data_IF_850260127061
#
_entry.id   IF_850260127061
#
_cell.length_a   1.000
_cell.length_b   1.000
_cell.length_c   1.000
_cell.angle_alpha   90.00
_cell.angle_beta   90.00
_cell.angle_gamma   90.00
#
_symmetry.space_group_name_H-M   'P 1'
#
loop_
_entity.id
_entity.type
_entity.pdbx_description
1 polymer ?
#
# COMPACT_ATOMS: atom_id res chain seq x y z
N UNK A 1 -14.82 10.38 -24.94
CA UNK A 1 -15.23 11.19 -24.10
C UNK A 1 -15.44 10.55 -23.06
N UNK A 2 -14.48 10.80 -21.75
CA UNK A 2 -14.33 10.39 -20.40
C UNK A 2 -15.01 10.54 -19.44
N UNK A 3 -15.63 9.69 -18.83
CA UNK A 3 -16.49 9.86 -17.21
C UNK A 3 -15.58 8.53 -16.51
N UNK A 4 -14.04 8.95 -15.97
CA UNK A 4 -14.03 8.46 -15.15
C UNK A 4 -14.73 8.89 -13.83
N UNK A 5 -14.98 8.15 -13.44
CA UNK A 5 -16.42 8.62 -12.05
C UNK A 5 -15.74 9.59 -11.18
N UNK A 6 -15.92 11.09 -10.99
CA UNK A 6 -15.74 11.90 -10.20
C UNK A 6 -16.44 12.07 -9.08
N UNK A 7 -17.14 10.54 -8.33
CA UNK A 7 -17.45 10.23 -7.23
C UNK A 7 -17.21 9.56 -5.93
N UNK A 8 -17.47 10.66 -5.09
CA UNK A 8 -16.79 10.27 -3.65
C UNK A 8 -15.39 10.79 -3.37
N UNK A 9 -15.04 12.35 -4.11
CA UNK A 9 -14.21 12.61 -3.39
C UNK A 9 -14.72 12.75 -1.48
N UNK A 10 -14.61 11.93 -0.65
CA UNK A 10 -15.06 12.60 0.60
C UNK A 10 -13.89 13.64 1.19
N UNK A 11 -13.82 14.94 1.75
CA UNK A 11 -13.45 15.81 2.39
C UNK A 11 -12.35 15.16 3.28
N UNK A 12 -11.00 16.02 3.21
CA UNK A 12 -9.99 15.51 4.12
C UNK A 12 -10.67 15.45 5.44
N UNK A 13 -10.94 14.52 6.05
CA UNK A 13 -11.58 14.67 7.51
C UNK A 13 -10.64 15.39 8.64
N UNK A 14 -10.75 16.15 9.46
CA UNK A 14 -10.26 16.47 9.90
C UNK A 14 -10.42 16.46 11.62
N UNK A 15 -9.23 17.21 12.26
CA UNK A 15 -9.40 16.61 13.79
C UNK A 15 -10.62 16.44 14.48
N UNK A 16 -11.65 17.53 13.88
CA UNK A 16 -12.69 17.84 14.75
C UNK A 16 -13.98 16.45 14.19
N UNK A 17 -13.96 16.19 13.10
CA UNK A 17 -14.17 14.60 12.05
C UNK A 17 -14.05 13.84 13.44
N UNK A 18 -13.00 13.11 13.88
CA UNK A 18 -12.65 12.04 15.09
C UNK A 18 -13.26 12.09 16.43
N UNK A 19 -13.37 13.72 16.50
CA UNK A 19 -13.86 13.87 17.97
C UNK A 19 -15.66 13.52 18.11
N UNK A 20 -16.25 12.92 16.74
CA UNK A 20 -17.52 13.06 16.84
C UNK A 20 -17.41 11.02 16.85
N UNK A 21 -16.61 10.27 16.49
CA UNK A 21 -16.84 9.17 17.06
C UNK A 21 -16.95 8.51 18.58
N UNK A 22 -18.01 7.78 18.99
CA UNK A 22 -18.15 7.45 20.11
C UNK A 22 -17.01 6.77 20.89
N UNK A 23 -16.94 7.31 21.80
CA UNK A 23 -15.55 6.92 23.17
C UNK A 23 -14.89 5.78 23.48
N UNK A 24 -15.71 4.37 22.65
CA UNK A 24 -15.88 3.07 22.62
C UNK A 24 -14.50 3.06 21.63
N UNK A 25 -15.25 3.66 20.17
CA UNK A 25 -13.87 3.34 19.11
C UNK A 25 -12.93 4.10 18.94
N UNK A 26 -12.82 5.17 19.90
CA UNK A 26 -11.69 6.26 20.31
C UNK A 26 -10.80 5.53 21.48
N UNK A 27 -11.29 4.74 22.04
CA UNK A 27 -9.88 3.89 23.12
C UNK A 27 -9.89 2.87 21.87
N UNK A 28 -10.48 1.77 21.36
CA UNK A 28 -10.07 0.92 20.45
C UNK A 28 -9.28 1.67 19.38
N UNK A 29 -9.53 2.84 18.91
CA UNK A 29 -8.39 3.45 17.96
C UNK A 29 -7.15 3.87 18.79
N UNK A 30 -6.76 4.15 19.84
CA UNK A 30 -6.36 5.05 20.87
C UNK A 30 -5.00 3.85 21.33
N UNK A 31 -5.63 2.69 21.84
CA UNK A 31 -4.66 1.17 22.11
C UNK A 31 -3.59 0.78 20.57
N UNK A 32 -4.52 1.22 20.14
CA UNK A 32 -3.71 0.72 18.30
C UNK A 32 -2.34 1.82 18.15
N UNK A 33 -3.12 3.05 18.11
CA UNK A 33 -2.00 4.32 17.61
C UNK A 33 -1.00 4.46 19.07
N UNK A 34 -0.92 4.19 20.03
CA UNK A 34 -0.14 4.01 21.19
C UNK A 34 1.71 3.54 20.16
N UNK A 35 1.12 2.86 19.01
CA UNK A 35 2.17 2.14 18.38
C UNK A 35 2.42 2.69 17.12
N UNK A 36 1.57 2.86 16.40
CA UNK A 36 1.84 3.80 15.06
C UNK A 36 2.44 5.23 14.65
N UNK A 37 3.25 4.52 14.00
CA UNK A 37 3.47 6.25 13.55
C UNK A 37 2.87 6.97 12.45
N UNK A 38 2.63 7.96 13.25
CA UNK A 38 1.17 8.66 12.66
C UNK A 38 1.36 9.83 12.49
N UNK A 39 1.89 11.19 11.72
CA UNK A 39 1.57 12.23 11.62
C UNK A 39 0.29 13.15 11.00
N UNK A 40 -0.05 14.23 11.65
CA UNK A 40 -0.88 15.42 10.87
C UNK A 40 0.50 16.03 9.88
N UNK A 41 -0.33 16.35 8.67
CA UNK A 41 0.02 17.12 7.91
C UNK A 41 -0.85 17.86 7.11
N UNK A 42 -0.79 19.71 6.69
CA UNK A 42 -1.90 20.28 6.38
C UNK A 42 -2.96 20.17 6.44
N UNK A 43 -3.26 20.09 8.16
CA UNK A 43 -5.03 19.93 8.51
C UNK A 43 -5.37 18.18 8.38
N UNK A 44 -4.98 17.69 7.60
CA UNK A 44 -4.97 16.09 7.14
C UNK A 44 -4.35 15.13 8.31
N UNK A 45 -4.86 13.84 8.88
CA UNK A 45 -4.74 12.87 9.48
C UNK A 45 -4.83 11.43 8.86
N UNK A 46 -3.66 10.44 9.16
CA UNK A 46 -4.26 9.08 8.16
C UNK A 46 -5.56 8.86 8.50
N UNK A 47 -6.29 8.06 7.62
CA UNK A 47 -7.79 7.50 7.89
C UNK A 47 -7.48 5.70 7.07
N UNK A 48 -7.16 5.26 8.75
CA UNK A 48 -7.24 3.45 8.53
C UNK A 48 -8.47 3.14 9.07
N UNK A 49 -8.72 1.87 7.89
CA UNK A 49 -9.87 1.04 8.38
C UNK A 49 -9.71 0.10 9.50
N UNK A 50 -10.58 -0.78 9.95
CA UNK A 50 -10.39 -0.98 10.97
C UNK A 50 -10.02 -2.64 11.26
N UNK A 51 -9.71 -3.12 9.89
CA UNK A 51 -9.66 -4.47 9.57
C UNK A 51 -8.37 -4.27 9.03
N UNK A 52 -7.71 -2.87 8.44
CA UNK A 52 -6.19 -3.14 8.16
C UNK A 52 -5.64 -3.04 8.91
N UNK A 53 -4.22 -3.77 8.54
CA UNK A 53 -3.49 -3.95 10.16
C UNK A 53 -1.73 -3.34 8.87
N UNK A 54 -1.76 -2.54 10.09
CA UNK A 54 -0.01 -1.65 10.06
C UNK A 54 1.11 -1.65 10.92
N UNK A 55 2.06 -2.10 10.56
CA UNK A 55 2.92 -2.70 10.93
C UNK A 55 3.57 -1.39 12.34
N UNK A 56 4.24 -1.63 13.24
CA UNK A 56 4.16 -0.31 14.26
C UNK A 56 5.32 0.57 14.00
N UNK A 57 6.50 -0.03 12.71
CA UNK A 57 7.54 1.09 12.42
C UNK A 57 6.75 1.24 11.08
N UNK A 58 5.87 0.61 10.80
CA UNK A 58 5.22 1.89 8.86
C UNK A 58 4.75 3.63 10.08
N UNK A 59 5.67 4.21 8.62
CA UNK A 59 5.15 5.31 8.79
C UNK A 59 4.11 6.09 7.81
N UNK A 60 3.59 6.63 8.58
CA UNK A 60 2.00 7.71 7.30
C UNK A 60 2.19 8.93 7.77
N UNK A 61 2.06 9.77 7.35
CA UNK A 61 1.90 11.21 7.02
C UNK A 61 1.00 11.64 6.05
N UNK A 62 -0.09 12.25 6.79
CA UNK A 62 -0.89 13.63 6.19
C UNK A 62 -2.36 13.04 5.43
N UNK A 63 -3.04 13.25 4.43
CA UNK A 63 -4.08 12.49 3.75
C UNK A 63 -3.58 11.07 3.63
N UNK A 64 -3.08 10.36 4.16
CA UNK A 64 -3.33 8.89 3.66
C UNK A 64 -4.51 8.15 3.94
N UNK A 65 -5.35 7.76 2.93
CA UNK A 65 -6.39 6.75 3.23
C UNK A 65 -6.23 5.43 2.93
N UNK A 66 -6.44 4.60 3.95
CA UNK A 66 -6.20 2.78 3.75
C UNK A 66 -7.35 2.51 3.86
N UNK A 67 -7.64 1.58 2.62
CA UNK A 67 -8.81 0.60 2.65
C UNK A 67 -9.10 -0.85 3.41
N UNK A 68 -10.18 -1.68 3.68
CA UNK A 68 -10.52 -2.61 4.40
C UNK A 68 -9.40 -3.90 3.63
N UNK A 69 -9.43 -4.91 5.27
CA UNK A 69 -8.37 -5.61 5.12
C UNK A 69 -6.89 -5.75 4.02
N UNK A 70 -6.07 -4.52 4.03
CA UNK A 70 -5.12 -3.75 3.83
C UNK A 70 -3.99 -4.55 4.80
N UNK A 71 -2.65 -4.93 4.15
CA UNK A 71 -1.47 -5.13 4.81
C UNK A 71 -0.51 -4.14 4.48
N UNK A 72 0.21 -3.70 5.99
CA UNK A 72 1.51 -2.98 5.39
C UNK A 72 2.15 -3.10 6.21
N UNK A 73 3.38 -3.12 5.48
CA UNK A 73 4.71 -4.54 5.96
C UNK A 73 5.31 -3.05 7.21
N UNK A 74 6.76 -3.90 7.79
CA UNK A 74 7.70 -2.62 8.17
C UNK A 74 8.18 -2.13 7.58
N UNK A 75 8.40 -0.79 8.20
CA UNK A 75 9.46 0.51 7.84
C UNK A 75 8.91 0.80 6.31
N UNK A 76 7.93 0.54 6.11
CA UNK A 76 7.14 1.43 5.06
C UNK A 76 6.49 2.38 5.13
N UNK A 77 7.06 3.63 4.25
CA UNK A 77 7.21 4.99 4.09
C UNK A 77 5.78 5.42 3.52
N UNK A 78 4.82 5.93 3.76
CA UNK A 78 3.72 6.45 3.23
C UNK A 78 3.61 8.36 3.17
N UNK A 79 3.83 9.00 2.52
CA UNK A 79 3.85 10.32 2.68
C UNK A 79 2.99 11.14 1.60
N UNK A 80 1.89 11.52 2.53
CA UNK A 80 0.67 12.33 1.73
C UNK A 80 0.89 14.06 2.43
N UNK A 81 1.92 14.71 2.02
CA UNK A 81 2.29 15.82 2.76
C UNK A 81 1.97 16.83 1.38
N UNK A 82 2.08 16.81 0.23
CA UNK A 82 2.00 17.56 -0.67
C UNK A 82 0.62 16.66 -1.98
N UNK A 83 0.11 15.88 -1.60
CA UNK A 83 -1.45 15.20 -2.14
C UNK A 83 -1.50 14.07 -1.54
N UNK A 84 -2.54 13.93 -1.98
CA UNK A 84 -3.85 12.19 -1.58
C UNK A 84 -2.56 11.25 -2.32
N UNK A 85 -2.92 9.69 -1.13
CA UNK A 85 -2.56 8.83 -1.44
C UNK A 85 -3.95 7.98 -0.88
N UNK A 86 -4.22 7.42 -1.75
CA UNK A 86 -5.87 6.25 -1.52
C UNK A 86 -5.02 4.89 -1.69
N UNK A 87 -5.53 3.87 -0.89
CA UNK A 87 -4.90 2.65 -0.65
C UNK A 87 -6.35 1.93 -0.91
N UNK A 88 -6.80 1.19 -1.97
CA UNK A 88 -7.94 0.45 -2.04
C UNK A 88 -7.95 -1.27 -0.85
N UNK A 89 -9.29 -1.50 -0.80
CA UNK A 89 -9.55 -2.70 -0.14
C UNK A 89 -8.24 -4.30 -0.56
N UNK A 90 -8.12 -4.79 0.09
CA UNK A 90 -7.44 -6.13 0.50
C UNK A 90 -5.77 -5.76 -0.55
N UNK A 91 -5.33 -4.70 -0.04
CA UNK A 91 -4.15 -4.49 -0.71
C UNK A 91 -2.60 -4.76 0.12
N UNK A 92 -1.58 -4.97 -0.42
CA UNK A 92 -0.41 -5.14 0.32
C UNK A 92 0.09 -4.22 -0.06
N UNK A 93 1.12 -3.22 0.86
CA UNK A 93 2.06 -2.57 0.69
C UNK A 93 3.39 -3.15 1.80
N UNK A 94 4.43 -3.73 1.01
CA UNK A 94 5.18 -4.76 1.26
C UNK A 94 6.53 -3.82 2.42
N UNK A 95 7.40 -4.52 2.80
CA UNK A 95 8.42 -4.25 4.00
C UNK A 95 9.38 -3.08 2.75
N UNK A 96 9.64 -2.07 3.48
CA UNK A 96 10.62 -0.55 3.02
C UNK A 96 9.73 -0.06 1.82
N UNK A 97 8.49 -0.47 1.67
CA UNK A 97 7.76 0.38 0.38
C UNK A 97 8.25 1.72 0.49
N UNK A 98 8.05 2.86 -0.61
CA UNK A 98 8.15 4.35 -0.35
C UNK A 98 6.48 4.74 -1.51
N UNK A 99 5.89 5.37 -0.49
CA UNK A 99 4.56 6.06 -1.21
C UNK A 99 4.72 6.86 -1.33
N UNK A 100 4.61 8.12 -2.15
CA UNK A 100 4.82 9.92 -2.28
C UNK A 100 3.87 10.38 -3.45
N UNK A 101 3.87 11.50 -3.31
CA UNK A 101 3.11 12.12 -4.58
C UNK A 101 3.66 13.68 -4.83
N UNK A 102 3.47 14.79 -6.01
CA UNK A 102 4.32 15.56 -5.84
C UNK A 102 2.84 16.21 -5.47
N UNK A 103 3.01 18.33 -5.62
CA UNK A 103 2.66 18.85 -5.27
C UNK A 103 0.95 18.78 -6.04
N UNK A 104 -0.13 18.75 -4.95
CA UNK A 104 -1.37 18.61 -5.87
C UNK A 104 -1.77 17.52 -6.49
N UNK A 105 -0.80 16.80 -6.72
CA UNK A 105 -0.49 15.35 -7.41
C UNK A 105 -1.55 14.24 -6.08
N UNK A 106 -2.11 13.03 -7.01
CA UNK A 106 -2.81 11.77 -6.27
C UNK A 106 -1.71 10.55 -6.48
N UNK A 107 -1.41 9.81 -5.59
CA UNK A 107 -1.16 8.37 -5.57
C UNK A 107 -2.54 7.62 -5.37
N UNK A 108 -3.15 6.80 -6.66
CA UNK A 108 -4.68 6.01 -6.17
C UNK A 108 -3.91 4.47 -6.42
N UNK A 109 -4.19 3.38 -5.31
CA UNK A 109 -4.36 1.98 -5.65
C UNK A 109 -5.30 1.49 -5.81
N UNK A 110 -6.02 0.96 -6.50
CA UNK A 110 -7.34 0.56 -6.75
C UNK A 110 -7.18 -0.86 -5.77
N UNK A 111 -8.59 -1.21 -5.62
CA UNK A 111 -8.58 -2.99 -4.64
C UNK A 111 -7.97 -3.83 -5.04
N UNK A 112 -7.22 -4.59 -4.49
CA UNK A 112 -5.75 -6.12 -4.64
C UNK A 112 -5.06 -5.45 -5.10
N UNK A 113 -3.94 -4.60 -5.15
CA UNK A 113 -2.99 -3.93 -4.99
C UNK A 113 -2.20 -4.84 -4.33
N UNK A 114 -0.84 -5.16 -5.38
CA UNK A 114 0.30 -6.15 -4.33
C UNK A 114 1.71 -5.30 -4.54
N UNK A 115 1.74 -4.45 -4.08
CA UNK A 115 3.27 -3.21 -3.86
C UNK A 115 4.56 -4.12 -3.13
N UNK A 116 5.17 -4.91 -4.12
CA UNK A 116 6.50 -5.87 -3.51
C UNK A 116 7.23 -5.02 -2.88
N UNK A 117 8.12 -6.03 -1.93
CA UNK A 117 8.98 -5.17 -0.97
C UNK A 117 10.25 -3.97 -1.65
N UNK A 118 10.21 -3.07 -1.17
CA UNK A 118 11.06 -1.88 -1.40
C UNK A 118 10.81 -1.07 -2.68
N UNK A 119 9.49 -1.47 -3.26
CA UNK A 119 8.86 -0.47 -3.99
C UNK A 119 8.91 0.86 -4.07
N UNK A 120 9.16 1.67 -5.11
CA UNK A 120 8.86 3.31 -4.75
C UNK A 120 7.71 3.31 -5.77
N UNK A 121 6.68 4.39 -5.63
CA UNK A 121 5.53 4.60 -6.20
C UNK A 121 5.28 6.13 -5.78
N UNK A 122 5.78 7.15 -6.99
CA UNK A 122 5.44 8.55 -7.15
C UNK A 122 4.40 8.52 -7.86
N UNK A 123 3.14 9.60 -7.34
CA UNK A 123 2.36 10.12 -8.06
C UNK A 123 1.40 9.68 -9.13
N UNK A 124 1.29 8.04 -8.98
CA UNK A 124 1.06 6.97 -9.98
C UNK A 124 -0.43 6.52 -9.66
N UNK A 125 -1.06 5.78 -10.67
CA UNK A 125 -2.13 5.78 -10.67
C UNK A 125 -2.18 3.81 -10.84
N UNK A 126 -2.37 3.03 -9.80
CA UNK A 126 -2.99 1.57 -10.26
C UNK A 126 -4.12 0.67 -9.91
N UNK A 127 -4.34 0.45 -11.20
CA UNK A 127 -5.62 -0.22 -11.23
C UNK A 127 -5.77 -1.58 -9.92
N UNK A 128 -6.90 -2.38 -10.38
CA UNK A 128 -7.24 -3.45 -9.96
C UNK A 128 -6.33 -4.48 -9.93
N UNK A 129 -5.70 -5.16 -9.04
CA UNK A 129 -5.77 -6.65 -9.51
C UNK A 129 -3.94 -6.81 -9.67
N UNK A 130 -3.35 -5.38 -9.30
CA UNK A 130 -2.00 -5.15 -9.84
C UNK A 130 -1.19 -6.09 -9.48
N UNK A 131 0.13 -6.53 -9.62
CA UNK A 131 1.13 -6.41 -8.92
C UNK A 131 2.07 -5.22 -9.10
N UNK A 132 3.23 -4.80 -8.24
CA UNK A 132 4.12 -4.16 -8.44
C UNK A 132 5.48 -4.90 -7.78
N UNK A 133 6.20 -5.67 -8.91
CA UNK A 133 7.18 -6.68 -8.25
C UNK A 133 8.25 -5.66 -7.15
N UNK A 134 8.98 -6.42 -6.67
CA UNK A 134 9.66 -6.05 -5.52
C UNK A 134 11.15 -4.90 -6.13
N UNK A 135 11.50 -4.22 -5.62
CA UNK A 135 12.15 -2.95 -6.05
C UNK A 135 11.72 -2.04 -7.06
N UNK A 136 10.66 -2.55 -7.57
CA UNK A 136 10.39 -1.57 -8.77
C UNK A 136 9.71 -0.04 -8.71
N UNK A 137 9.84 1.04 -9.45
CA UNK A 137 9.88 1.98 -9.63
C UNK A 137 9.23 2.91 -10.58
N UNK A 138 7.72 3.52 -10.02
CA UNK A 138 6.72 3.96 -11.14
C UNK A 138 6.47 5.25 -10.90
N UNK A 139 6.96 5.76 -11.67
CA UNK A 139 6.91 7.24 -11.71
C UNK A 139 5.85 8.22 -12.15
N UNK A 140 5.61 9.35 -11.96
CA UNK A 140 4.77 10.46 -11.99
C UNK A 140 3.70 10.25 -13.03
N UNK A 141 2.68 10.06 -12.59
CA UNK A 141 1.31 10.12 -13.64
C UNK A 141 1.30 9.02 -14.48
N UNK A 142 2.08 7.74 -14.69
CA UNK A 142 2.22 6.53 -14.86
C UNK A 142 0.93 5.80 -14.65
N UNK A 143 0.08 5.02 -15.18
CA UNK A 143 -1.24 4.83 -15.38
C UNK A 143 -1.13 3.08 -15.37
N UNK A 144 -0.73 2.56 -14.48
CA UNK A 144 -1.40 1.19 -14.70
C UNK A 144 -2.61 0.48 -14.53
N UNK A 145 -3.00 -0.36 -15.96
CA UNK A 145 -4.56 -0.70 -15.50
C UNK A 145 -4.69 -2.01 -15.05
N UNK A 146 -6.09 -2.25 -15.04
CA UNK A 146 -6.31 -3.87 -14.33
C UNK A 146 -5.54 -5.03 -14.54
N UNK A 147 -5.37 -5.75 -13.68
CA UNK A 147 -4.71 -7.11 -13.84
C UNK A 147 -3.43 -7.37 -14.97
N UNK A 148 -2.26 -6.10 -13.93
CA UNK A 148 -0.84 -6.25 -14.59
C UNK A 148 -0.23 -6.81 -13.81
N UNK A 149 1.38 -7.51 -14.35
CA UNK A 149 2.17 -7.58 -13.62
C UNK A 149 3.14 -6.40 -13.97
N UNK A 150 4.15 -6.09 -13.11
CA UNK A 150 5.10 -5.30 -13.09
C UNK A 150 6.33 -6.14 -12.28
N UNK A 151 7.31 -6.36 -13.38
CA UNK A 151 8.42 -7.22 -13.28
C UNK A 151 9.31 -6.54 -11.96
N UNK A 152 9.62 -7.63 -10.66
CA UNK A 152 10.96 -7.23 -9.80
C UNK A 152 12.16 -6.14 -10.97
N UNK A 153 12.17 -5.25 -9.84
CA UNK A 153 13.03 -4.00 -10.12
C UNK A 153 12.82 -2.87 -11.50
N UNK A 154 11.74 -3.41 -12.11
CA UNK A 154 11.30 -2.66 -13.40
C UNK A 154 11.09 -1.01 -12.90
N UNK A 155 12.04 -0.41 -13.71
CA UNK A 155 11.29 1.23 -14.03
C UNK A 155 9.93 1.68 -14.93
N UNK A 156 9.17 2.06 -14.05
CA UNK A 156 8.13 2.40 -15.32
C UNK A 156 8.31 4.09 -15.56
N UNK A 157 8.15 4.42 -16.81
CA UNK A 157 8.75 5.79 -17.10
C UNK A 157 7.32 6.25 -16.47
N UNK A 158 7.46 7.83 -16.46
CA UNK A 158 6.64 8.85 -16.10
C UNK A 158 5.57 8.83 -16.94
N UNK A 159 4.47 9.06 -16.30
CA UNK A 159 3.43 9.20 -18.26
C UNK A 159 3.05 7.87 -18.72
N UNK A 160 3.72 6.69 -18.59
CA UNK A 160 3.63 5.57 -19.26
C UNK A 160 2.62 5.02 -18.99
N UNK A 161 1.65 4.31 -19.80
CA UNK A 161 0.16 3.54 -20.09
C UNK A 161 0.80 2.22 -20.08
N UNK A 162 0.06 1.38 -18.69
CA UNK A 162 0.55 -0.03 -19.42
C UNK A 162 -0.91 -0.79 -19.30
N UNK A 163 -1.18 -1.47 -20.07
CA UNK A 163 -2.60 -2.07 -20.83
C UNK A 163 -2.70 -3.40 -19.90
N UNK A 164 -4.00 -3.62 -19.61
CA UNK A 164 -4.90 -4.59 -19.06
C UNK A 164 -4.42 -6.08 -19.38
N UNK A 165 -3.96 -7.15 -18.50
CA UNK A 165 -3.17 -7.99 -18.60
C UNK A 165 -2.20 -8.70 -19.30
N UNK A 166 -1.10 -7.59 -19.02
CA UNK A 166 0.09 -7.45 -19.63
C UNK A 166 1.20 -7.65 -18.34
N UNK A 167 2.00 -8.35 -18.83
CA UNK A 167 3.49 -8.88 -17.96
C UNK A 167 4.23 -7.28 -18.84
N UNK A 168 5.14 -6.26 -17.84
CA UNK A 168 5.79 -5.28 -17.99
C UNK A 168 7.13 -5.58 -17.07
N UNK A 169 8.11 -5.05 -17.91
CA UNK A 169 9.53 -5.81 -18.03
C UNK A 169 10.16 -4.74 -18.18
N UNK A 170 11.80 -4.21 -17.09
CA UNK A 170 12.79 -3.94 -17.67
C UNK A 170 12.82 -2.80 -16.78
N UNK A 171 14.28 -2.14 -17.64
CA UNK A 171 14.53 -0.25 -17.37
C UNK A 171 15.53 0.36 -18.30
N UNK A 172 14.56 1.07 -19.07
CA UNK A 172 12.86 1.39 -19.06
C UNK A 172 12.36 0.08 -19.17
N UNK A 173 10.92 -0.18 -18.58
CA UNK A 173 10.48 -0.99 -18.59
C UNK A 173 9.80 -0.98 -19.98
N UNK A 174 8.92 -2.37 -20.37
CA UNK A 174 8.68 -2.28 -21.66
C UNK A 174 7.57 -3.23 -21.58
N UNK A 175 6.05 -3.66 -22.21
CA UNK A 175 5.46 -4.21 -22.40
C UNK A 175 5.88 -5.77 -22.49
N UNK A 176 5.90 -6.77 -22.10
CA UNK A 176 6.97 -7.93 -22.64
C UNK A 176 5.83 -9.24 -23.31
N UNK A 177 4.97 -9.43 -22.68
CA UNK A 177 3.29 -10.47 -23.16
C UNK A 177 2.19 -10.39 -22.45
N UNK A 178 1.45 -10.94 -22.55
CA UNK A 178 -0.13 -10.97 -22.00
C UNK A 178 0.39 -11.88 -20.71
N UNK A 179 -0.36 -11.76 -19.97
CA UNK A 179 -0.34 -12.35 -18.68
C UNK A 179 -0.84 -13.85 -19.06
N UNK A 180 -0.86 -15.05 -18.24
CA UNK A 180 -1.50 -16.26 -18.72
C UNK A 180 -2.57 -16.06 -17.62
N UNK A 181 -3.41 -17.24 -17.18
CA UNK A 181 -4.44 -18.19 -16.58
C UNK A 181 -3.67 -18.17 -14.98
N UNK A 182 -2.34 -18.66 -15.00
CA UNK A 182 -1.07 -19.53 -13.98
C UNK A 182 -0.75 -17.50 -13.52
N UNK A 183 -0.28 -16.85 -14.37
CA UNK A 183 0.49 -15.32 -13.60
C UNK A 183 -0.84 -15.12 -12.84
N UNK A 184 -2.27 -14.78 -13.50
CA UNK A 184 -3.17 -14.31 -12.46
C UNK A 184 -3.88 -15.34 -11.01
N UNK A 185 -3.89 -16.50 -11.24
CA UNK A 185 -4.15 -17.45 -10.74
C UNK A 185 -2.72 -17.13 -9.44
N UNK A 186 -1.71 -16.83 -9.23
CA UNK A 186 -0.26 -16.86 -8.44
C UNK A 186 -0.72 -15.32 -7.95
N UNK A 187 -1.20 -14.47 -8.43
CA UNK A 187 -1.41 -13.57 -7.82
C UNK A 187 -2.66 -13.09 -7.21
N UNK A 188 -3.87 -13.92 -7.57
CA UNK A 188 -4.56 -14.28 -6.71
C UNK A 188 -4.33 -14.78 -5.02
N UNK A 189 -3.83 -15.79 -5.61
CA UNK A 189 -3.27 -16.49 -4.19
C UNK A 189 -2.13 -16.03 -3.34
N UNK A 190 -1.42 -14.56 -3.85
CA UNK A 190 -0.43 -14.33 -3.06
C UNK A 190 -1.95 -12.58 -2.12
N UNK A 191 -2.45 -12.52 -2.55
CA UNK A 191 -3.68 -11.50 -2.48
C UNK A 191 -4.00 -12.02 -0.93
N UNK A 192 -4.96 -13.15 -1.49
CA UNK A 192 -5.35 -13.77 -0.34
C UNK A 192 -4.40 -14.17 1.04
N UNK A 193 -3.22 -14.36 0.49
CA UNK A 193 -2.02 -14.51 2.06
C UNK A 193 -2.16 -13.47 2.61
N UNK A 194 -1.66 -12.06 1.80
CA UNK A 194 -1.67 -10.89 2.69
C UNK A 194 -3.10 -10.23 3.28
N UNK A 195 -4.19 -10.88 2.66
CA UNK A 195 -5.61 -10.70 3.50
C UNK A 195 -5.51 -11.68 5.03
N UNK A 196 -5.27 -13.09 4.72
CA UNK A 196 -4.90 -13.37 5.88
C UNK A 196 -3.74 -13.45 7.38
N UNK A 197 -2.65 -12.49 6.30
CA UNK A 197 -1.87 -12.29 7.28
C UNK A 197 -2.85 -10.61 8.00
N UNK A 198 -3.62 -9.88 7.48
CA UNK A 198 -4.10 -8.73 7.74
C UNK A 198 -4.80 -8.77 8.81
N UNK A 199 -5.93 -10.27 9.08
CA UNK A 199 -6.81 -10.54 9.81
C UNK A 199 -6.33 -11.00 11.00
N UNK A 200 -4.81 -11.42 10.49
CA UNK A 200 -4.69 -12.26 11.92
C UNK A 200 -4.53 -14.19 12.10
N UNK A 201 -5.40 -14.30 10.39
CA UNK A 201 -5.63 -15.79 10.54
C UNK A 201 -4.77 -16.70 9.90
N UNK A 202 -3.13 -16.65 10.22
CA UNK A 202 -2.10 -17.20 10.06
C UNK A 202 -1.29 -17.03 11.56
N UNK A 203 -1.88 -16.64 12.72
CA UNK A 203 -1.29 -16.56 13.68
C UNK A 203 -0.19 -15.37 14.18
N UNK A 204 0.10 -14.68 13.20
CA UNK A 204 1.01 -13.67 13.27
C UNK A 204 0.20 -12.47 13.97
N UNK A 205 1.12 -12.04 15.08
CA UNK A 205 0.90 -11.01 15.72
C UNK A 205 2.01 -10.75 16.00
N UNK A 206 2.05 -9.13 15.86
CA UNK A 206 3.59 -8.33 16.19
C UNK A 206 3.47 -7.63 17.62
N UNK A 207 4.49 -8.25 18.50
CA UNK A 207 4.46 -7.79 20.12
C UNK A 207 6.27 -7.56 20.39
N UNK A 208 6.26 -6.59 20.53
CA UNK A 208 7.82 -6.22 20.81
C UNK A 208 8.05 -7.30 21.52
N UNK A 209 9.48 -8.13 21.24
CA UNK A 209 10.13 -9.51 21.74
C UNK A 209 11.33 -9.38 22.63
N UNK A 210 11.53 -9.60 23.77
CA UNK A 210 13.19 -9.65 24.44
C UNK A 210 14.08 -10.58 23.67
N UNK A 211 15.72 -10.22 23.54
CA UNK A 211 16.14 -11.06 22.72
C UNK A 211 16.92 -11.79 23.40
N UNK A 212 16.61 -13.22 23.01
CA UNK A 212 16.72 -14.59 23.53
C UNK A 212 18.46 -14.79 23.32
N UNK A 213 19.57 -14.54 24.23
CA UNK A 213 20.99 -14.78 23.55
C UNK A 213 20.51 -16.75 23.27
N UNK A 214 21.35 -17.13 22.54
CA UNK A 214 21.34 -18.67 22.18
C UNK A 214 23.08 -18.78 22.71
N UNK A 215 22.92 -19.67 23.21
CA UNK A 215 24.81 -20.12 23.47
C UNK A 215 25.85 -20.77 21.99
N UNK A 216 26.59 -20.32 21.48
CA UNK A 216 27.33 -20.26 20.74
C UNK A 216 27.11 -21.95 19.79
N UNK A 217 26.59 -21.65 18.83
CA UNK A 217 26.55 -23.01 17.97
C UNK A 217 27.71 -23.46 17.58
N UNK A 218 28.40 -24.44 17.70
CA UNK A 218 29.97 -24.46 17.21
C UNK A 218 29.76 -24.60 16.04
N UNK A 219 30.01 -23.87 15.34
CA UNK A 219 30.41 -23.85 13.29
C UNK A 219 31.64 -24.69 13.23
N UNK A 220 30.74 -25.96 12.69
CA UNK A 220 31.80 -27.01 12.07
C UNK A 220 32.32 -26.53 11.07
#
# INVERSE_FOLDING_TARGET
MSTVAADKMLDCPTRSDLRAAGPSKIEEARSRALYLRTYAANGCVPIIDASAAVHPTAVLIGDVRIGPDCWIGPNASIRADQGRITIGARTSIQDNCVLHTGPEGSLWIDEEGQIGHGAMLHGCTIGRNVLIGMGAIVMDNAFIENDVIVAAATLVPGKARVPTGMLFVGSPGKVARPLTQADLASKRECTEHYVALARGGIGMSWAPAQIVASSPVPVR
#
